data_IF_653438619968
#
_entry.id   IF_653438619968
#
_cell.length_a   1.000
_cell.length_b   1.000
_cell.length_c   1.000
_cell.angle_alpha   90.00
_cell.angle_beta   90.00
_cell.angle_gamma   90.00
#
_symmetry.space_group_name_H-M   'P 1'
#
loop_
_entity.id
_entity.type
_entity.pdbx_description
1 polymer ?
#
# COMPACT_ATOMS: atom_id res chain seq x y z
N UNK A 1 -29.67 10.68 -36.68
CA UNK A 1 -29.77 10.08 -35.21
C UNK A 1 -28.07 9.37 -35.36
N UNK A 2 -27.54 9.76 -33.96
CA UNK A 2 -26.58 9.26 -33.58
C UNK A 2 -26.98 8.12 -33.00
N UNK A 3 -25.76 7.17 -33.09
CA UNK A 3 -26.22 5.65 -32.26
C UNK A 3 -26.42 5.40 -31.01
N UNK A 4 -27.17 5.19 -30.63
CA UNK A 4 -27.41 5.29 -28.69
C UNK A 4 -26.07 4.10 -27.92
N UNK A 5 -25.30 5.17 -27.57
CA UNK A 5 -24.05 4.68 -26.34
C UNK A 5 -24.98 3.80 -24.96
N UNK A 6 -24.77 2.50 -25.26
CA UNK A 6 -25.32 1.78 -24.21
C UNK A 6 -24.34 1.76 -23.10
N UNK A 7 -25.11 2.61 -22.05
CA UNK A 7 -24.39 2.44 -21.33
C UNK A 7 -23.46 0.91 -20.76
N UNK A 8 -22.27 1.44 -20.10
CA UNK A 8 -21.42 0.11 -19.54
C UNK A 8 -22.38 -0.83 -18.21
N UNK A 9 -23.10 -2.11 -18.30
CA UNK A 9 -23.95 -2.59 -17.67
C UNK A 9 -22.49 -3.02 -16.26
N UNK A 10 -23.03 -2.67 -15.34
CA UNK A 10 -22.52 -2.51 -14.14
C UNK A 10 -22.09 -3.97 -13.97
N UNK A 11 -20.97 -5.09 -13.55
CA UNK A 11 -20.79 -5.95 -13.31
C UNK A 11 -21.35 -6.51 -12.15
N UNK A 12 -22.18 -8.01 -12.03
CA UNK A 12 -22.20 -8.25 -10.67
C UNK A 12 -21.76 -8.59 -9.75
N UNK A 13 -22.18 -7.68 -8.18
CA UNK A 13 -21.33 -8.16 -6.92
C UNK A 13 -20.89 -9.34 -6.67
N UNK A 14 -19.64 -9.53 -6.81
CA UNK A 14 -19.12 -10.76 -6.76
C UNK A 14 -19.12 -11.70 -5.75
N UNK A 15 -19.71 -13.02 -6.14
CA UNK A 15 -20.44 -14.12 -5.07
C UNK A 15 -19.18 -14.61 -4.50
N UNK A 16 -19.27 -14.20 -3.13
CA UNK A 16 -18.00 -14.86 -2.48
C UNK A 16 -18.35 -16.50 -2.59
N UNK A 17 -17.38 -17.68 -2.78
CA UNK A 17 -16.85 -19.03 -3.19
C UNK A 17 -16.67 -19.11 -1.65
N UNK A 18 -17.20 -20.39 -1.34
CA UNK A 18 -16.07 -21.15 -0.06
C UNK A 18 -15.47 -22.09 -0.71
N UNK A 19 -14.26 -22.12 0.08
CA UNK A 19 -13.41 -23.51 -0.26
C UNK A 19 -13.87 -25.07 -0.23
N UNK A 20 -13.68 -25.96 -0.93
CA UNK A 20 -14.36 -27.54 -0.88
C UNK A 20 -13.14 -27.70 0.12
N UNK A 21 -12.76 -27.64 0.80
CA UNK A 21 -11.44 -28.46 1.54
C UNK A 21 -10.74 -27.29 2.60
N UNK A 22 -10.34 -27.45 3.73
CA UNK A 22 -9.57 -27.10 4.44
C UNK A 22 -8.34 -26.83 3.95
N UNK A 23 -7.34 -25.61 4.39
CA UNK A 23 -6.11 -25.61 3.57
C UNK A 23 -5.11 -27.12 4.20
N UNK A 24 -4.13 -27.66 3.45
CA UNK A 24 -3.14 -28.71 3.61
C UNK A 24 -1.88 -28.48 4.20
N UNK A 25 -1.92 -27.08 4.55
CA UNK A 25 -0.48 -26.23 4.70
C UNK A 25 -0.62 -25.57 5.80
N UNK A 26 0.38 -25.19 6.54
CA UNK A 26 0.33 -24.74 7.90
C UNK A 26 0.80 -22.87 7.90
N UNK A 27 0.29 -22.03 8.69
CA UNK A 27 0.32 -20.68 8.51
C UNK A 27 1.81 -20.17 8.31
N UNK A 28 2.90 -21.22 8.79
CA UNK A 28 4.36 -20.88 8.42
C UNK A 28 4.67 -21.44 7.11
N UNK A 29 4.22 -22.84 6.71
CA UNK A 29 4.90 -22.93 5.17
C UNK A 29 3.72 -22.00 4.23
N UNK A 30 2.59 -21.41 4.94
CA UNK A 30 2.21 -19.96 3.76
C UNK A 30 2.79 -19.11 3.74
N UNK A 31 4.03 -18.88 4.91
CA UNK A 31 4.33 -17.08 4.54
C UNK A 31 5.42 -18.05 4.32
N UNK A 32 6.30 -18.72 4.52
CA UNK A 32 7.11 -18.96 3.22
C UNK A 32 7.16 -19.35 1.67
N UNK A 33 6.09 -19.57 1.27
CA UNK A 33 6.00 -19.54 0.06
C UNK A 33 5.47 -18.22 -0.37
N UNK A 34 4.62 -17.16 0.41
CA UNK A 34 4.83 -16.08 0.26
C UNK A 34 5.75 -15.33 0.60
N UNK A 35 6.97 -15.22 1.04
CA UNK A 35 8.33 -14.68 1.17
C UNK A 35 8.97 -15.22 -0.24
N UNK A 36 8.64 -16.56 -1.26
CA UNK A 36 9.13 -16.42 -2.37
C UNK A 36 8.69 -14.86 -3.33
N UNK A 37 7.90 -14.31 -2.96
CA UNK A 37 7.57 -13.23 -4.05
C UNK A 37 8.18 -12.38 -3.53
N UNK A 38 8.89 -12.08 -4.70
CA UNK A 38 10.13 -10.77 -4.20
C UNK A 38 9.14 -9.47 -4.35
N UNK A 39 9.17 -8.35 -3.57
CA UNK A 39 8.31 -7.17 -3.76
C UNK A 39 9.34 -6.13 -3.48
N UNK A 40 8.70 -5.13 -3.93
CA UNK A 40 9.08 -3.69 -3.33
C UNK A 40 8.71 -3.35 -1.88
N UNK A 41 8.87 -2.64 -1.14
CA UNK A 41 8.70 -1.97 -0.31
C UNK A 41 8.60 -0.52 0.13
N UNK A 42 7.17 -0.17 0.34
CA UNK A 42 6.63 0.90 0.96
C UNK A 42 6.45 1.67 2.45
N UNK A 43 6.09 2.75 2.42
CA UNK A 43 5.79 3.07 3.73
C UNK A 43 3.85 3.92 2.97
N UNK A 44 3.26 3.53 3.55
CA UNK A 44 1.78 4.13 3.52
C UNK A 44 1.83 5.17 4.48
N UNK A 45 1.09 6.49 4.21
CA UNK A 45 1.23 7.26 5.48
C UNK A 45 -0.45 8.50 5.02
N UNK A 46 -0.44 9.11 6.18
CA UNK A 46 -1.85 9.74 6.20
C UNK A 46 -2.19 10.32 7.54
N UNK A 47 -3.02 11.22 7.55
CA UNK A 47 -3.55 12.20 8.73
C UNK A 47 -4.16 11.73 9.31
N UNK A 48 -4.98 11.49 10.73
CA UNK A 48 -5.46 11.12 11.18
C UNK A 48 -6.75 12.57 12.02
N UNK A 49 -7.88 12.26 12.04
CA UNK A 49 -8.68 13.27 11.75
C UNK A 49 -8.55 14.36 13.25
N UNK A 50 -7.34 13.88 13.73
CA UNK A 50 -7.05 14.72 15.07
C UNK A 50 -5.88 15.42 14.82
N UNK A 51 -5.19 15.04 13.23
CA UNK A 51 -4.18 15.45 13.03
C UNK A 51 -3.21 14.90 13.34
N UNK A 52 -3.02 13.82 14.35
CA UNK A 52 -1.83 12.93 14.16
C UNK A 52 -1.35 12.28 13.08
N UNK A 53 0.15 12.04 12.91
CA UNK A 53 0.86 11.15 11.66
C UNK A 53 0.72 9.71 11.94
N UNK A 54 -0.34 9.53 10.50
CA UNK A 54 -0.24 7.89 10.77
C UNK A 54 1.08 7.39 9.75
N UNK A 55 1.72 6.11 10.17
CA UNK A 55 2.36 5.48 9.01
C UNK A 55 2.71 4.08 9.24
N UNK A 56 3.11 3.44 8.29
CA UNK A 56 3.13 1.86 8.32
C UNK A 56 3.91 1.39 7.46
N UNK A 57 5.33 0.17 7.55
CA UNK A 57 6.17 -0.40 6.59
C UNK A 57 4.63 -1.19 5.87
N UNK A 58 4.92 -1.63 4.69
CA UNK A 58 3.72 -2.36 3.83
C UNK A 58 4.79 -2.89 2.16
N UNK A 59 4.62 -4.16 2.23
CA UNK A 59 5.00 -4.87 0.97
C UNK A 59 3.65 -5.31 0.04
N UNK A 60 2.58 -4.99 0.28
CA UNK A 60 1.21 -5.62 -0.23
C UNK A 60 0.80 -4.74 -1.12
N UNK A 61 1.56 -3.51 -1.78
CA UNK A 61 1.15 -2.70 -2.99
C UNK A 61 1.14 -3.71 -4.19
N UNK A 62 -0.25 -3.12 -4.95
CA UNK A 62 0.40 -3.82 -6.49
C UNK A 62 -0.76 -2.66 -7.24
N UNK A 63 -0.23 -2.60 -8.39
CA UNK A 63 -1.36 -1.30 -9.70
C UNK A 63 -2.87 -1.90 -9.99
N UNK A 64 -3.50 -1.42 -10.15
CA UNK A 64 -4.74 -1.90 -10.57
C UNK A 64 -5.34 -1.32 -11.68
N UNK A 65 -5.43 -0.25 -12.11
CA UNK A 65 -5.82 0.38 -13.56
C UNK A 65 -5.05 1.62 -13.99
N UNK A 66 -5.41 1.75 -15.26
CA UNK A 66 -4.71 3.32 -15.77
C UNK A 66 -5.69 4.20 -15.63
N UNK A 67 -6.46 3.50 -15.97
CA UNK A 67 -7.77 4.63 -16.17
C UNK A 67 -9.45 4.29 -15.73
N UNK A 68 -9.56 4.46 -14.49
CA UNK A 68 -8.87 5.87 -13.96
C UNK A 68 -7.91 4.80 -13.08
N UNK A 69 -6.98 5.94 -12.90
CA UNK A 69 -5.67 5.53 -11.99
C UNK A 69 -5.46 4.68 -10.43
N UNK A 70 -5.57 3.52 -10.72
CA UNK A 70 -5.57 2.75 -9.09
C UNK A 70 -4.88 2.20 -8.85
N UNK A 71 -4.27 2.13 -7.48
CA UNK A 71 -3.58 1.24 -6.96
C UNK A 71 -4.53 0.35 -5.71
N UNK A 72 -3.70 -0.52 -4.75
CA UNK A 72 -4.19 -1.06 -4.30
C UNK A 72 -3.15 -1.32 -2.76
N UNK A 73 -3.61 -1.65 -1.77
CA UNK A 73 -2.69 -1.93 -0.76
C UNK A 73 -3.51 -3.11 0.54
N UNK A 74 -3.03 -3.90 1.18
CA UNK A 74 -3.54 -4.58 2.36
C UNK A 74 -3.19 -4.37 4.06
N UNK A 75 -4.44 -3.87 4.58
CA UNK A 75 -3.90 -4.21 6.71
C UNK A 75 -4.29 -4.98 6.54
N UNK A 76 -3.27 -5.05 7.88
CA UNK A 76 -4.17 -6.10 9.08
C UNK A 76 -5.05 -5.53 9.56
N UNK A 77 -6.53 -6.09 10.33
CA UNK A 77 -7.45 -5.53 10.64
C UNK A 77 -6.88 -5.29 12.07
N UNK A 78 -5.86 -6.32 12.54
CA UNK A 78 -5.46 -6.00 13.64
C UNK A 78 -4.39 -4.73 14.07
N UNK A 79 -3.95 -4.03 13.11
CA UNK A 79 -2.97 -2.69 13.07
C UNK A 79 -4.03 -1.63 13.51
N UNK A 80 -2.98 -1.19 14.47
CA UNK A 80 -2.93 0.12 15.26
C UNK A 80 -3.69 1.26 14.20
N UNK A 81 -3.10 1.18 13.10
CA UNK A 81 -3.36 2.51 12.19
C UNK A 81 -5.10 2.53 11.10
N UNK A 82 -5.42 1.15 11.43
CA UNK A 82 -6.79 0.70 10.78
C UNK A 82 -8.21 1.61 10.71
N UNK A 83 -8.01 1.63 12.42
CA UNK A 83 -9.27 3.32 11.94
C UNK A 83 -8.94 4.30 11.55
N UNK A 84 -8.04 4.98 11.65
CA UNK A 84 -7.34 5.91 11.13
C UNK A 84 -7.38 5.86 9.44
N UNK A 85 -6.78 4.71 8.90
CA UNK A 85 -6.96 4.60 7.30
C UNK A 85 -8.14 4.74 6.83
N UNK A 86 -9.13 3.30 7.95
CA UNK A 86 -10.44 3.46 7.22
C UNK A 86 -11.48 4.20 7.03
N UNK A 87 -11.30 5.70 7.92
CA UNK A 87 -12.13 6.75 8.10
C UNK A 87 -11.28 7.97 6.87
N UNK A 88 -10.00 7.86 7.08
CA UNK A 88 -9.21 8.41 6.27
C UNK A 88 -9.48 8.72 4.53
N UNK A 89 -9.83 9.77 4.03
CA UNK A 89 -10.20 10.25 2.75
C UNK A 89 -9.25 10.06 1.69
N UNK A 90 -7.73 10.00 2.28
CA UNK A 90 -6.43 10.49 1.61
C UNK A 90 -5.44 9.60 2.59
N UNK A 91 -4.57 8.99 1.91
CA UNK A 91 -3.16 8.44 2.00
C UNK A 91 -2.01 8.95 1.01
N UNK A 92 -0.74 8.55 1.27
CA UNK A 92 0.34 8.61 0.41
C UNK A 92 1.00 7.05 0.68
N UNK A 93 1.36 6.89 -0.51
CA UNK A 93 2.14 5.28 -0.60
C UNK A 93 3.17 5.50 -1.52
N UNK A 94 4.42 5.22 0.01
CA UNK A 94 5.94 5.80 -0.67
C UNK A 94 6.57 4.59 -0.59
N UNK A 95 6.85 4.13 -2.11
CA UNK A 95 7.98 3.19 -2.55
C UNK A 95 9.14 3.85 -2.52
N UNK A 96 10.02 3.00 -1.28
CA UNK A 96 11.26 3.47 -0.82
C UNK A 96 12.39 3.21 -1.45
N UNK A 97 13.51 3.92 -1.56
CA UNK A 97 14.76 3.90 -2.32
C UNK A 97 15.44 2.60 -1.46
N UNK A 98 16.56 1.84 -2.19
CA UNK A 98 17.51 1.16 -1.38
C UNK A 98 17.93 1.65 -0.06
N UNK A 99 18.35 3.11 -0.25
CA UNK A 99 19.45 3.80 0.70
C UNK A 99 18.14 4.11 1.75
N UNK A 100 16.41 3.64 2.14
CA UNK A 100 16.11 3.67 2.98
C UNK A 100 15.29 2.73 4.01
N UNK A 101 16.43 1.56 3.81
CA UNK A 101 16.27 0.09 4.52
C UNK A 101 15.71 0.60 6.37
N UNK A 102 16.57 1.87 6.55
CA UNK A 102 16.48 2.11 8.39
C UNK A 102 14.72 2.62 8.42
N UNK A 103 14.74 3.22 7.52
CA UNK A 103 12.90 3.93 7.45
C UNK A 103 12.15 2.87 7.16
N UNK A 104 11.89 1.88 6.30
CA UNK A 104 11.07 0.50 6.01
C UNK A 104 11.51 0.07 7.79
N UNK A 105 12.89 -0.36 8.30
CA UNK A 105 12.38 -0.54 9.25
C UNK A 105 11.69 -0.05 10.43
N UNK A 106 12.32 1.43 10.89
CA UNK A 106 11.73 2.14 11.52
C UNK A 106 9.99 2.31 11.39
N UNK A 107 9.39 2.50 10.29
CA UNK A 107 7.88 2.09 10.12
C UNK A 107 7.47 0.90 10.49
N UNK A 108 8.11 -0.02 10.46
CA UNK A 108 7.97 -1.43 10.95
C UNK A 108 7.66 -1.72 12.22
N UNK A 109 8.27 -0.43 12.80
CA UNK A 109 8.55 -0.56 14.83
C UNK A 109 7.55 -0.05 14.74
N UNK A 110 7.37 0.17 16.63
CA UNK A 110 7.17 0.83 18.06
C UNK A 110 6.57 2.26 17.14
N UNK A 111 4.70 2.03 17.14
CA UNK A 111 4.37 3.38 16.81
C UNK A 111 4.79 4.83 16.99
N UNK A 112 5.38 5.13 18.18
CA UNK A 112 5.38 6.18 18.83
C UNK A 112 6.81 6.74 18.61
N UNK A 113 8.00 5.68 18.25
CA UNK A 113 9.37 6.03 17.21
C UNK A 113 9.31 5.78 15.93
N UNK A 114 7.97 6.09 15.06
CA UNK A 114 7.78 5.84 13.76
C UNK A 114 8.08 7.48 13.06
N UNK A 115 8.05 7.73 13.73
CA UNK A 115 7.97 9.54 13.01
C UNK A 115 9.17 10.59 13.36
N UNK A 116 10.18 9.86 14.38
CA UNK A 116 11.60 10.47 14.95
C UNK A 116 12.28 10.97 14.30
N UNK A 117 12.45 12.20 13.41
CA UNK A 117 13.45 12.28 12.69
C UNK A 117 13.35 12.81 11.16
N UNK A 118 12.09 12.29 10.87
CA UNK A 118 11.55 11.55 9.44
C UNK A 118 10.61 13.03 8.97
N UNK A 119 11.66 13.27 7.82
CA UNK A 119 11.86 14.17 6.67
C UNK A 119 10.43 13.98 5.78
N UNK A 120 9.71 14.63 5.31
CA UNK A 120 8.16 15.19 4.56
C UNK A 120 8.16 16.23 4.35
N UNK A 121 7.53 16.42 3.10
CA UNK A 121 6.28 17.18 2.91
C UNK A 121 4.95 16.94 2.90
N UNK A 122 4.14 18.00 3.49
CA UNK A 122 2.45 17.80 3.27
C UNK A 122 2.28 17.64 1.89
N UNK A 123 1.59 16.62 1.15
CA UNK A 123 1.56 16.74 0.03
C UNK A 123 -0.33 17.01 0.06
N UNK A 124 -0.86 16.79 -0.90
CA UNK A 124 -2.17 17.08 -1.67
C UNK A 124 -3.07 16.12 -0.42
N UNK A 125 -4.12 17.40 0.09
CA UNK A 125 -5.12 16.70 1.28
C UNK A 125 -4.24 16.17 2.13
N UNK A 126 -3.00 17.13 2.45
CA UNK A 126 -2.70 16.60 4.13
C UNK A 126 -1.53 15.80 4.24
N UNK A 127 -1.73 14.17 3.63
CA UNK A 127 -1.26 13.13 3.39
C UNK A 127 0.65 13.34 3.17
N UNK A 128 1.43 13.27 4.39
CA UNK A 128 2.99 13.09 4.81
C UNK A 128 3.36 12.21 2.97
N UNK A 129 3.92 13.27 2.69
CA UNK A 129 5.18 12.35 1.76
C UNK A 129 6.99 12.51 1.64
N UNK A 130 6.99 11.60 2.18
CA UNK A 130 8.40 11.39 2.62
C UNK A 130 9.31 11.58 1.45
N UNK A 131 10.34 12.21 1.79
CA UNK A 131 11.51 13.00 1.10
C UNK A 131 12.17 11.14 0.75
N UNK A 132 12.93 11.62 -0.69
CA UNK A 132 14.32 10.50 -0.77
C UNK A 132 13.25 9.08 -1.38
N UNK A 133 12.19 9.30 -1.20
CA UNK A 133 11.19 8.10 -1.80
C UNK A 133 11.71 7.96 -3.38
N UNK A 134 11.53 6.71 -3.48
CA UNK A 134 11.97 6.24 -5.48
C UNK A 134 10.57 6.90 -6.71
N UNK A 135 9.61 6.30 -5.51
CA UNK A 135 8.42 6.83 -6.11
C UNK A 135 7.29 7.36 -5.18
N UNK A 136 5.98 8.26 -5.64
CA UNK A 136 5.26 8.45 -4.37
C UNK A 136 3.72 8.40 -5.57
N UNK A 137 2.98 7.76 -4.74
CA UNK A 137 1.60 8.13 -4.94
C UNK A 137 0.21 8.98 -3.92
N UNK A 138 0.07 10.27 -4.15
CA UNK A 138 -1.19 10.61 -3.23
C UNK A 138 -2.23 10.17 -3.53
N UNK A 139 -3.21 9.46 -3.08
CA UNK A 139 -4.13 9.08 -3.25
C UNK A 139 -5.85 9.36 -2.58
N UNK A 140 -6.61 9.65 -3.20
CA UNK A 140 -7.50 9.13 -2.45
C UNK A 140 -8.55 7.77 -2.16
N UNK A 141 -8.73 7.40 -1.12
CA UNK A 141 -9.28 6.46 -0.42
C UNK A 141 -10.07 5.66 -1.13
N UNK A 142 -10.58 5.17 -2.42
CA UNK A 142 -11.74 5.45 -3.00
C UNK A 142 -12.79 4.53 -2.78
N UNK A 143 -12.16 3.00 -2.55
CA UNK A 143 -12.56 1.62 -1.73
C UNK A 143 -12.10 0.86 -0.96
N UNK A 144 -12.84 0.07 -0.17
CA UNK A 144 -11.74 -0.48 0.77
C UNK A 144 -13.01 -2.08 0.70
N UNK A 145 -12.39 -3.05 1.27
CA UNK A 145 -12.64 -4.34 0.84
C UNK A 145 -12.55 -5.56 1.90
N UNK A 146 -13.18 -6.03 3.07
CA UNK A 146 -12.75 -6.94 4.31
C UNK A 146 -12.39 -8.20 3.37
N UNK A 147 -11.41 -8.88 3.26
CA UNK A 147 -10.51 -10.08 3.24
C UNK A 147 -10.19 -10.85 4.14
N UNK A 148 -10.73 -11.83 4.73
CA UNK A 148 -10.24 -12.87 5.51
C UNK A 148 -9.82 -11.59 7.06
N UNK A 149 -8.13 -11.83 7.52
CA UNK A 149 -7.87 -10.53 8.67
C UNK A 149 -7.53 -9.51 7.74
N UNK A 150 -7.36 -9.03 6.83
CA UNK A 150 -7.10 -8.37 6.26
C UNK A 150 -8.30 -7.03 6.02
N UNK A 151 -8.05 -5.68 5.38
CA UNK A 151 -8.86 -4.77 4.65
C UNK A 151 -7.53 -4.55 3.09
N UNK A 152 -8.41 -4.48 1.73
CA UNK A 152 -7.68 -4.33 0.73
C UNK A 152 -8.37 -3.27 0.74
N UNK A 153 -7.21 -1.81 0.65
CA UNK A 153 -7.33 -0.36 0.71
C UNK A 153 -7.06 -0.28 -1.35
N UNK A 154 -7.69 0.16 -1.99
CA UNK A 154 -8.15 0.73 -3.35
C UNK A 154 -8.21 2.11 -3.64
N UNK A 155 -7.09 2.69 -3.88
CA UNK A 155 -6.62 4.18 -3.84
C UNK A 155 -6.58 4.62 -5.30
N UNK A 156 -7.07 5.83 -5.66
CA UNK A 156 -7.17 6.44 -6.79
C UNK A 156 -6.22 7.52 -6.57
N UNK A 157 -5.32 7.58 -7.67
CA UNK A 157 -4.50 8.42 -7.70
C UNK A 157 -4.42 9.60 -8.20
N UNK A 158 -4.25 10.98 -7.22
CA UNK A 158 -4.64 11.98 -7.59
C UNK A 158 -3.01 12.42 -8.00
N UNK A 159 -2.05 12.13 -7.57
CA UNK A 159 -0.97 12.88 -7.94
C UNK A 159 0.08 11.93 -7.86
N UNK A 160 1.36 11.41 -8.56
CA UNK A 160 2.44 10.88 -8.08
C UNK A 160 3.77 11.24 -8.96
N UNK A 161 4.85 11.09 -7.99
CA UNK A 161 5.93 11.56 -8.68
C UNK A 161 7.59 10.16 -8.73
N UNK A 162 8.14 10.15 -9.31
CA UNK A 162 9.13 9.37 -9.00
C UNK A 162 10.40 10.22 -9.54
N UNK A 163 11.49 9.35 -8.40
CA UNK A 163 12.77 10.15 -9.01
C UNK A 163 13.73 8.77 -10.02
N UNK A 164 13.98 9.69 -11.01
CA UNK A 164 14.60 9.06 -12.07
C UNK A 164 15.90 8.30 -10.96
N UNK A 165 16.52 7.06 -11.79
CA UNK A 165 17.57 6.57 -11.52
C UNK A 165 17.91 6.18 -10.24
N UNK A 166 16.65 6.22 -9.35
CA UNK A 166 16.44 5.82 -7.75
C UNK A 166 16.51 4.32 -8.31
N UNK A 167 17.20 3.60 -7.01
CA UNK A 167 16.99 2.15 -7.22
C UNK A 167 16.02 1.44 -6.19
N UNK A 168 14.96 1.21 -6.12
CA UNK A 168 13.95 0.64 -5.10
C UNK A 168 14.67 -0.38 -4.02
N UNK A 169 13.99 -0.27 -3.25
CA UNK A 169 14.25 -1.25 -2.02
C UNK A 169 13.33 -2.33 -1.99
N UNK A 170 13.97 -3.66 -2.32
CA UNK A 170 13.12 -4.56 -2.41
C UNK A 170 13.54 -5.88 -1.18
N UNK A 171 12.03 -6.30 -1.26
CA UNK A 171 11.42 -7.79 0.02
C UNK A 171 11.61 -8.75 -0.54
N UNK A 172 12.47 -9.74 -0.05
CA UNK A 172 12.32 -11.08 -0.59
C UNK A 172 12.89 -12.09 0.91
N UNK A 173 12.10 -13.05 0.88
CA UNK A 173 12.59 -14.10 1.81
C UNK A 173 12.99 -13.63 3.47
N UNK A 174 12.49 -12.98 3.84
CA UNK A 174 12.40 -12.21 4.94
C UNK A 174 14.16 -11.23 4.85
N UNK A 175 14.41 -10.90 3.80
CA UNK A 175 15.59 -9.82 3.93
C UNK A 175 15.09 -8.93 2.60
N UNK A 176 16.31 -7.62 3.04
CA UNK A 176 16.22 -6.59 1.92
C UNK A 176 16.94 -7.07 0.87
N UNK A 177 17.09 -6.36 -0.07
CA UNK A 177 17.47 -6.01 -0.93
C UNK A 177 17.89 -4.79 -2.11
N UNK A 178 18.27 -4.96 -3.20
CA UNK A 178 18.28 -4.02 -3.66
C UNK A 178 18.60 -4.41 -5.54
N UNK A 179 18.14 -3.81 -6.38
CA UNK A 179 17.84 -4.34 -7.88
C UNK A 179 19.28 -4.04 -8.64
N UNK A 180 19.69 -5.61 -9.54
CA UNK A 180 20.93 -5.44 -10.24
C UNK A 180 20.56 -6.03 -11.81
N UNK A 181 20.49 -5.34 -12.60
CA UNK A 181 19.84 -5.86 -14.08
C UNK A 181 21.05 -7.96 -14.56
N UNK A 182 20.14 -8.04 -14.91
CA UNK A 182 20.30 -9.94 -15.49
C UNK A 182 21.31 -9.66 -16.39
#
# INVERSE_FOLDING_TARGET
MPPNASSPQALPAPAVLTAASSPDFSVLEFRAALGMFATGVTVITARAADGSLVGLTANSFNSVSLSPPLVLWSLSKAATAMAALSTGAHYAVNILAADQKALAEQFAGPRDKRWAGVNFTVGVNGAPVLHGAAATFECFNRSQYEEGDHVIFVGEVERCSHRAGASPLLYHGAKFYTEHPL
#
